data_IF_502227124815
#
_entry.id   IF_502227124815
#
_cell.length_a   1.000
_cell.length_b   1.000
_cell.length_c   1.000
_cell.angle_alpha   90.00
_cell.angle_beta   90.00
_cell.angle_gamma   90.00
#
_symmetry.space_group_name_H-M   'P 1'
#
loop_
_entity.id
_entity.type
_entity.pdbx_description
1 polymer ?
#
# COMPACT_ATOMS: atom_id res chain seq x y z
N UNK A 1 13.76 2.24 -11.95
CA UNK A 1 12.72 2.73 -11.01
C UNK A 1 11.93 4.11 -11.22
N UNK A 2 10.79 4.44 -10.80
CA UNK A 2 10.08 5.64 -11.17
C UNK A 2 10.67 6.52 -9.88
N UNK A 3 10.87 7.60 -10.39
CA UNK A 3 10.77 8.77 -9.00
C UNK A 3 9.02 9.51 -8.85
N UNK A 4 9.05 9.82 -7.65
CA UNK A 4 7.53 10.44 -7.26
C UNK A 4 7.86 11.19 -6.31
N UNK A 5 6.70 11.75 -6.28
CA UNK A 5 6.79 12.17 -4.53
C UNK A 5 6.14 11.44 -3.67
N UNK A 6 6.03 11.12 -2.65
CA UNK A 6 5.28 10.11 -1.90
C UNK A 6 3.79 10.63 -0.93
N UNK A 7 2.83 10.73 -0.02
CA UNK A 7 1.97 11.28 0.09
C UNK A 7 2.66 11.61 1.32
N UNK A 8 3.66 11.69 1.75
CA UNK A 8 4.39 13.00 2.96
C UNK A 8 5.05 14.10 2.09
N UNK A 9 4.82 14.25 0.40
CA UNK A 9 5.09 14.94 0.09
C UNK A 9 6.70 15.33 -0.12
N UNK A 10 7.54 13.80 0.22
CA UNK A 10 8.94 13.60 0.32
C UNK A 10 9.18 13.18 -1.75
N UNK A 11 10.47 13.10 -1.96
CA UNK A 11 11.00 12.43 -2.83
C UNK A 11 11.21 11.16 -2.78
N UNK A 12 10.59 10.32 -3.89
CA UNK A 12 11.06 9.03 -3.79
C UNK A 12 11.22 7.97 -4.44
N UNK A 13 11.33 6.87 -4.72
CA UNK A 13 11.56 5.74 -6.15
C UNK A 13 10.22 4.86 -5.31
N UNK A 14 10.08 4.68 -6.41
CA UNK A 14 9.20 3.28 -6.72
C UNK A 14 9.56 2.29 -7.74
N UNK A 15 9.17 0.92 -7.64
CA UNK A 15 9.75 -0.21 -8.53
C UNK A 15 8.40 -0.15 -9.73
N UNK A 16 6.89 0.06 -8.89
CA UNK A 16 5.56 0.13 -9.75
C UNK A 16 5.13 1.62 -9.23
N UNK A 17 3.95 2.01 -10.23
CA UNK A 17 3.18 3.23 -9.39
C UNK A 17 1.80 2.46 -9.89
N UNK A 18 0.67 3.20 -9.44
CA UNK A 18 -0.76 2.84 -9.55
C UNK A 18 -0.37 2.76 -11.18
N UNK A 19 -0.39 3.74 -12.29
CA UNK A 19 0.01 3.56 -13.53
C UNK A 19 0.35 2.65 -14.53
N UNK A 20 1.50 2.32 -13.62
CA UNK A 20 2.00 0.95 -13.81
C UNK A 20 1.40 -0.54 -13.52
N UNK A 21 0.83 -0.59 -12.63
CA UNK A 21 -0.36 -1.61 -12.43
C UNK A 21 -1.34 -1.80 -13.61
N UNK A 22 -1.99 -0.99 -13.91
CA UNK A 22 -2.92 -0.28 -15.40
C UNK A 22 -1.86 -1.07 -16.31
N UNK A 23 -0.65 -0.34 -16.62
CA UNK A 23 -0.13 -0.46 -17.86
C UNK A 23 0.00 -2.13 -18.44
N UNK A 24 0.90 -3.36 -16.94
CA UNK A 24 0.90 -4.31 -16.82
C UNK A 24 -0.32 -5.56 -16.99
N UNK A 25 -1.55 -4.86 -16.49
CA UNK A 25 -2.67 -5.49 -16.73
C UNK A 25 -2.23 -6.57 -17.80
N UNK A 26 -2.70 -7.52 -17.62
CA UNK A 26 -2.72 -8.78 -18.85
C UNK A 26 -1.62 -8.95 -19.37
N UNK A 27 -0.36 -8.26 -19.45
CA UNK A 27 1.25 -8.46 -19.83
C UNK A 27 1.79 -8.79 -18.61
N UNK A 28 1.94 -8.71 -17.66
CA UNK A 28 3.07 -9.39 -16.82
C UNK A 28 2.14 -9.54 -16.02
N UNK A 29 2.39 -11.18 -15.18
CA UNK A 29 1.42 -11.86 -13.32
C UNK A 29 2.91 -11.17 -12.27
N UNK A 30 2.22 -10.38 -11.65
CA UNK A 30 2.99 -9.68 -10.74
C UNK A 30 3.04 -10.42 -9.35
N UNK A 31 4.24 -10.73 -8.62
CA UNK A 31 3.62 -11.54 -7.16
C UNK A 31 3.44 -10.77 -6.17
N UNK A 32 2.44 -11.33 -5.50
CA UNK A 32 1.91 -9.83 -3.84
C UNK A 32 2.48 -11.23 -2.71
N UNK A 33 3.06 -10.60 -1.79
CA UNK A 33 3.43 -11.44 -0.28
C UNK A 33 2.68 -10.38 0.63
N UNK A 34 2.05 -11.35 1.79
CA UNK A 34 1.53 -10.39 2.72
C UNK A 34 3.11 -10.56 3.74
N UNK A 35 3.62 -9.71 4.40
CA UNK A 35 4.69 -9.36 5.45
C UNK A 35 4.12 -8.76 6.68
N UNK A 36 4.60 -9.60 7.74
CA UNK A 36 4.28 -9.12 8.78
C UNK A 36 4.90 -8.46 9.80
N UNK A 37 6.31 -9.00 9.17
CA UNK A 37 7.69 -7.96 9.99
C UNK A 37 9.13 -7.32 9.38
N UNK A 38 9.77 -7.15 9.77
CA UNK A 38 10.85 -6.52 8.95
C UNK A 38 12.09 -7.54 8.46
N UNK A 39 11.80 -8.82 9.03
CA UNK A 39 12.59 -9.87 8.71
C UNK A 39 11.91 -10.53 7.59
N UNK A 40 10.28 -10.74 7.46
CA UNK A 40 9.40 -11.36 6.17
C UNK A 40 9.50 -10.11 5.13
N UNK A 41 9.80 -9.09 5.21
CA UNK A 41 10.02 -8.06 4.44
C UNK A 41 11.33 -7.99 3.69
N UNK A 42 12.44 -8.21 4.67
CA UNK A 42 14.02 -8.62 3.94
C UNK A 42 13.86 -9.23 3.54
N UNK A 43 13.21 -10.75 3.79
CA UNK A 43 13.25 -11.97 2.97
C UNK A 43 12.16 -11.84 1.31
N UNK A 44 11.58 -10.95 1.48
CA UNK A 44 10.23 -11.29 0.07
C UNK A 44 11.30 -10.02 -0.53
N UNK A 45 11.89 -8.41 -0.52
CA UNK A 45 12.96 -7.98 -1.14
C UNK A 45 14.19 -8.85 -1.90
N UNK A 46 14.41 -9.43 -1.12
CA UNK A 46 16.01 -10.74 -1.13
C UNK A 46 15.40 -11.24 -2.40
N UNK A 47 13.99 -11.92 -2.32
CA UNK A 47 13.81 -12.87 -2.85
C UNK A 47 13.21 -12.25 -4.74
N UNK A 48 12.71 -10.95 -4.43
CA UNK A 48 12.36 -9.97 -5.75
C UNK A 48 10.84 -10.45 -5.71
N UNK A 49 10.04 -10.11 -4.80
CA UNK A 49 8.87 -9.94 -4.38
C UNK A 49 8.25 -9.06 -5.23
N UNK A 50 7.36 -8.70 -6.17
CA UNK A 50 7.22 -7.32 -7.13
C UNK A 50 6.54 -6.45 -5.67
N UNK A 51 5.38 -6.90 -5.06
CA UNK A 51 4.48 -6.06 -4.66
C UNK A 51 4.40 -6.65 -2.73
N UNK A 52 4.25 -5.48 -1.78
CA UNK A 52 4.07 -6.15 -0.77
C UNK A 52 2.71 -5.81 -0.14
N UNK A 53 2.22 -6.09 0.80
CA UNK A 53 0.93 -6.07 1.65
C UNK A 53 1.27 -6.07 3.01
N UNK A 54 0.86 -5.06 4.04
CA UNK A 54 1.14 -5.31 5.83
C UNK A 54 0.34 -4.92 6.17
N UNK A 55 0.18 -5.15 7.63
CA UNK A 55 -0.73 -4.50 8.51
C UNK A 55 -1.01 -3.25 8.20
N UNK A 56 -1.57 -2.34 8.94
CA UNK A 56 -1.47 -0.52 9.06
C UNK A 56 -0.50 -0.65 9.89
N UNK A 57 -0.39 -0.95 11.51
CA UNK A 57 0.29 -0.80 12.30
C UNK A 57 1.85 -0.92 12.03
N UNK A 58 2.31 -1.75 10.80
CA UNK A 58 3.76 -1.74 10.80
C UNK A 58 4.35 -1.11 9.25
N UNK A 59 3.81 -0.05 9.13
CA UNK A 59 3.68 0.36 7.29
C UNK A 59 5.26 0.86 7.62
N UNK A 60 5.51 1.78 8.24
CA UNK A 60 6.91 2.32 8.43
C UNK A 60 8.32 1.80 8.59
N UNK A 61 7.63 0.35 9.57
CA UNK A 61 9.06 -0.20 9.91
C UNK A 61 8.93 -1.24 8.18
N UNK A 62 8.02 -1.86 7.30
CA UNK A 62 8.08 -2.51 6.38
C UNK A 62 8.96 -1.50 5.23
N UNK A 63 8.17 0.15 5.16
CA UNK A 63 9.02 1.07 4.09
C UNK A 63 10.41 0.95 4.35
N UNK A 64 11.04 1.26 5.64
CA UNK A 64 12.30 1.08 6.19
C UNK A 64 13.22 -0.23 5.23
N UNK A 65 12.51 -1.12 5.40
CA UNK A 65 13.40 -2.70 4.87
C UNK A 65 13.07 -2.13 3.06
N UNK A 66 11.86 -2.24 2.90
CA UNK A 66 11.41 -2.15 1.17
C UNK A 66 11.17 -1.01 0.81
N UNK A 67 12.04 0.39 1.29
CA UNK A 67 12.01 1.45 0.42
C UNK A 67 11.58 1.61 -1.32
N UNK A 68 11.56 0.55 -2.10
CA UNK A 68 10.83 0.69 -3.15
C UNK A 68 10.58 -0.16 -3.88
N UNK A 69 9.71 -1.10 -2.70
CA UNK A 69 8.74 -1.93 -3.33
C UNK A 69 7.59 -1.38 -3.15
N UNK A 70 6.14 -1.50 -4.21
CA UNK A 70 5.12 -0.80 -3.39
C UNK A 70 4.64 -1.47 -2.97
N UNK A 71 3.70 -0.78 -1.80
CA UNK A 71 3.29 -1.49 -0.59
C UNK A 71 1.77 -1.19 -0.44
N UNK A 72 0.82 -1.89 -0.29
CA UNK A 72 -0.57 -1.51 0.34
C UNK A 72 -0.54 -1.65 1.89
N UNK A 73 -1.02 -1.04 2.78
CA UNK A 73 -1.54 -1.33 3.78
C UNK A 73 -2.77 -1.71 4.06
N UNK A 74 -3.02 -2.94 4.87
CA UNK A 74 -4.67 -3.53 5.21
C UNK A 74 -4.90 -2.98 6.14
N UNK A 75 -5.93 -2.08 6.55
CA UNK A 75 -6.62 -1.23 6.99
C UNK A 75 -7.53 -2.41 7.77
N UNK A 76 -7.52 -3.01 9.08
CA UNK A 76 -8.15 -3.80 10.22
C UNK A 76 -9.93 -3.35 9.58
N UNK A 77 -10.17 -4.33 9.72
CA UNK A 77 -11.56 -4.30 9.50
C UNK A 77 -12.65 -4.35 10.63
N UNK A 78 -12.08 -4.65 11.75
CA UNK A 78 -12.93 -4.63 12.67
C UNK A 78 -12.36 -3.50 13.84
N UNK A 79 -11.46 -2.62 13.66
CA UNK A 79 -11.18 -1.40 14.31
C UNK A 79 -11.29 0.25 14.10
N UNK A 80 -12.11 0.21 12.81
CA UNK A 80 -12.18 1.17 12.31
C UNK A 80 -13.38 1.02 11.66
N UNK A 81 -14.56 1.20 12.60
CA UNK A 81 -16.30 1.14 12.15
C UNK A 81 -16.88 2.49 11.38
N UNK A 82 -16.48 3.56 11.36
CA UNK A 82 -16.99 4.64 10.85
C UNK A 82 -15.81 5.05 9.41
N UNK A 83 -16.86 5.98 8.93
CA UNK A 83 -15.88 6.55 7.22
C UNK A 83 -14.78 6.92 7.47
N UNK A 84 -15.48 8.12 8.66
CA UNK A 84 -14.00 8.99 9.26
C UNK A 84 -12.94 8.50 9.83
N UNK A 85 -12.80 7.39 10.58
CA UNK A 85 -12.23 6.54 11.51
C UNK A 85 -10.99 5.48 9.93
N UNK A 86 -11.77 5.07 9.12
CA UNK A 86 -11.70 4.44 7.97
C UNK A 86 -10.52 5.91 6.75
N UNK A 87 -11.07 6.85 6.98
CA UNK A 87 -10.30 7.57 6.49
C UNK A 87 -9.12 7.93 6.91
N UNK A 88 -9.12 8.30 8.05
CA UNK A 88 -8.25 8.91 9.08
C UNK A 88 -6.87 7.41 9.23
N UNK A 89 -6.68 6.35 9.64
CA UNK A 89 -6.37 5.29 9.06
C UNK A 89 -5.45 5.05 7.71
N UNK A 90 -6.82 5.62 6.66
CA UNK A 90 -6.24 5.35 5.48
C UNK A 90 -5.22 6.37 5.34
N UNK A 91 -5.16 7.63 5.37
CA UNK A 91 -3.97 8.62 5.19
C UNK A 91 -2.87 8.45 6.56
N UNK A 92 -3.20 8.03 7.53
CA UNK A 92 -2.04 7.75 8.14
C UNK A 92 -1.11 6.97 7.76
N UNK A 93 -2.02 5.14 7.15
CA UNK A 93 -0.71 4.81 6.51
C UNK A 93 -0.10 5.30 5.35
N UNK A 94 -0.99 6.14 4.47
CA UNK A 94 0.00 6.61 3.31
C UNK A 94 0.90 7.65 3.98
N UNK A 95 1.10 8.33 5.25
CA UNK A 95 1.96 9.47 5.57
C UNK A 95 3.11 8.34 6.40
N UNK A 96 2.69 7.01 6.41
CA UNK A 96 3.87 6.00 6.70
C UNK A 96 4.48 5.36 5.91
N UNK A 97 4.03 5.51 4.59
CA UNK A 97 4.95 5.16 3.44
C UNK A 97 3.90 4.48 2.82
N UNK A 98 3.03 4.38 2.46
CA UNK A 98 1.91 3.06 2.12
C UNK A 98 1.94 3.62 0.85
N UNK A 99 1.97 2.89 -0.54
CA UNK A 99 1.21 3.60 -1.86
C UNK A 99 -0.40 3.38 -2.51
N UNK A 100 -0.53 2.68 -1.69
CA UNK A 100 -2.09 2.20 -1.49
C UNK A 100 -2.88 1.77 -0.52
N UNK A 101 -4.33 1.40 0.06
CA UNK A 101 -5.00 0.83 0.95
C UNK A 101 -5.99 -0.37 0.97
N UNK A 102 -5.80 -1.54 1.71
CA UNK A 102 -6.91 -2.46 1.00
C UNK A 102 -7.59 -2.50 2.12
N UNK A 103 -8.71 -2.79 1.44
CA UNK A 103 -9.97 -2.58 2.86
C UNK A 103 -11.09 -3.84 2.45
N UNK A 104 -11.38 -4.99 3.21
CA UNK A 104 -12.29 -6.09 3.22
C UNK A 104 -14.02 -5.17 3.09
N UNK A 105 -14.11 -4.21 2.51
CA UNK A 105 -15.71 -3.23 2.92
C UNK A 105 -16.39 -2.89 1.75
N UNK A 106 -17.38 -2.56 1.90
CA UNK A 106 -18.13 -2.54 0.58
C UNK A 106 -17.69 -1.86 -0.23
N UNK A 107 -18.40 -1.93 -1.35
CA UNK A 107 -17.97 -0.99 -2.83
C UNK A 107 -17.94 0.79 -2.28
N UNK A 108 -19.16 0.84 -1.60
CA UNK A 108 -19.41 2.63 -1.53
C UNK A 108 -18.46 2.61 -0.38
N UNK A 109 -17.43 2.02 0.75
CA UNK A 109 -16.32 2.32 1.45
C UNK A 109 -15.14 2.76 0.32
N UNK A 110 -15.30 1.84 -0.97
CA UNK A 110 -13.77 1.82 -1.68
C UNK A 110 -14.21 3.45 -2.45
N UNK A 111 -15.32 3.42 -2.75
CA UNK A 111 -15.94 4.53 -3.82
C UNK A 111 -15.47 6.10 -2.94
N UNK A 112 -16.15 5.79 -1.73
CA UNK A 112 -16.07 6.91 -0.42
C UNK A 112 -14.52 7.40 -0.80
N UNK A 113 -13.64 6.19 0.03
CA UNK A 113 -11.90 6.32 -0.24
C UNK A 113 -11.18 7.03 -1.80
N UNK A 114 -11.95 6.32 -2.62
CA UNK A 114 -11.13 6.77 -3.86
C UNK A 114 -11.63 8.31 -4.42
N UNK A 115 -12.78 8.70 -3.60
CA UNK A 115 -12.87 10.11 -3.72
C UNK A 115 -12.27 11.20 -2.96
N UNK A 116 -11.68 10.51 -1.93
CA UNK A 116 -10.62 11.38 -1.17
C UNK A 116 -9.42 11.55 -1.82
N UNK A 117 -9.18 10.78 -2.86
CA UNK A 117 -8.00 10.41 -3.57
C UNK A 117 -6.93 9.58 -3.37
N UNK A 118 -7.99 8.61 -2.39
CA UNK A 118 -6.57 7.75 -1.87
C UNK A 118 -6.90 6.15 -2.73
N UNK A 119 -5.69 5.34 -3.57
CA UNK A 119 -5.24 4.45 -3.86
C UNK A 119 -6.18 3.20 -3.31
N UNK A 120 -7.33 2.53 -3.71
CA UNK A 120 -7.86 1.69 -2.56
C UNK A 120 -7.53 -0.17 -3.63
N UNK A 121 -7.13 -0.87 -2.85
CA UNK A 121 -7.54 -2.54 -3.22
C UNK A 121 -8.46 -2.88 -2.66
N UNK A 122 -9.60 -3.56 -3.22
CA UNK A 122 -10.56 -4.32 -2.80
C UNK A 122 -10.69 -5.88 -3.27
#
# INVERSE_FOLDING_TARGET
MKKIYDFSGEPAYRNYTINDLFLLKGKKKLSQINVKNTLEAKIAVEADIDLLITGYKVVKEIRNIAKNNFITAAIPFTEFKTNNEILSASLNALEEGADAVYTARSPQVVEYLSKESIPVMA
#
